data_IF_733842321774
#
_entry.id   IF_733842321774
#
_cell.length_a   1.000
_cell.length_b   1.000
_cell.length_c   1.000
_cell.angle_alpha   90.00
_cell.angle_beta   90.00
_cell.angle_gamma   90.00
#
_symmetry.space_group_name_H-M   'P 1'
#
loop_
_entity.id
_entity.type
_entity.pdbx_description
1 polymer ?
#
# COMPACT_ATOMS: atom_id res chain seq x y z
N UNK A 1 -23.49 -30.21 46.94
CA UNK A 1 -23.69 -29.07 47.52
C UNK A 1 -22.28 -28.00 48.12
N UNK A 2 -21.51 -27.47 47.52
CA UNK A 2 -20.94 -25.99 46.43
C UNK A 2 -19.88 -26.24 45.98
N UNK A 3 -20.07 -26.87 44.95
CA UNK A 3 -19.73 -25.58 43.42
C UNK A 3 -18.37 -25.00 43.66
N UNK A 4 -17.54 -25.84 42.45
CA UNK A 4 -16.17 -25.10 42.12
C UNK A 4 -16.50 -24.47 41.12
N UNK A 5 -15.93 -22.64 41.13
CA UNK A 5 -15.92 -22.25 39.92
C UNK A 5 -14.61 -21.65 39.16
N UNK A 6 -13.86 -22.66 38.69
CA UNK A 6 -13.30 -21.90 37.61
C UNK A 6 -13.08 -21.15 37.02
N UNK A 7 -12.65 -20.02 37.08
CA UNK A 7 -12.41 -18.78 36.54
C UNK A 7 -11.50 -19.13 35.25
N UNK A 8 -12.27 -18.91 34.10
CA UNK A 8 -11.85 -19.11 32.89
C UNK A 8 -11.25 -17.44 32.86
N UNK A 9 -9.63 -17.84 32.53
CA UNK A 9 -9.14 -16.54 32.57
C UNK A 9 -9.36 -15.82 31.07
N UNK A 10 -10.10 -15.12 30.19
CA UNK A 10 -10.82 -14.99 29.03
C UNK A 10 -9.63 -14.63 28.12
N UNK A 11 -10.05 -15.29 27.24
CA UNK A 11 -9.24 -14.63 25.68
C UNK A 11 -8.72 -13.02 25.88
N UNK A 12 -7.75 -13.11 25.76
CA UNK A 12 -7.50 -11.46 25.17
C UNK A 12 -8.07 -11.18 24.07
N UNK A 13 -8.04 -10.35 23.72
CA UNK A 13 -9.09 -9.04 23.06
C UNK A 13 -8.20 -9.28 21.49
N UNK A 14 -8.55 -9.54 20.66
CA UNK A 14 -8.39 -8.98 19.36
C UNK A 14 -7.51 -7.99 19.21
N UNK A 15 -6.94 -8.16 18.01
CA UNK A 15 -6.10 -6.87 17.57
C UNK A 15 -6.85 -5.52 17.31
N UNK A 16 -5.88 -4.65 17.93
CA UNK A 16 -6.35 -3.33 18.37
C UNK A 16 -6.84 -2.41 17.27
N UNK A 17 -8.31 -2.82 17.12
CA UNK A 17 -8.75 -2.21 15.65
C UNK A 17 -8.83 -0.72 16.71
N UNK A 18 -8.41 0.43 15.83
CA UNK A 18 -8.42 1.45 16.21
C UNK A 18 -9.69 1.86 16.82
N UNK A 19 -9.97 2.30 18.13
CA UNK A 19 -10.98 2.26 18.61
C UNK A 19 -11.85 3.55 17.17
N UNK A 20 -13.22 3.24 16.80
CA UNK A 20 -13.90 3.69 15.83
C UNK A 20 -13.92 5.17 16.53
N UNK A 21 -12.58 6.12 15.99
CA UNK A 21 -13.24 7.55 16.17
C UNK A 21 -14.48 7.93 15.81
N UNK A 22 -14.93 9.17 17.14
CA UNK A 22 -16.32 8.90 16.51
C UNK A 22 -16.53 9.76 15.72
N UNK A 23 -17.01 9.93 14.29
CA UNK A 23 -17.08 10.60 13.42
C UNK A 23 -18.43 12.22 13.43
N UNK A 24 -17.81 13.02 14.38
CA UNK A 24 -18.97 13.87 14.64
C UNK A 24 -20.14 14.15 13.96
N UNK A 25 -21.30 14.47 14.25
CA UNK A 25 -22.31 14.63 12.69
C UNK A 25 -21.95 15.90 12.37
N UNK A 26 -21.16 17.04 12.40
CA UNK A 26 -20.99 17.61 11.60
C UNK A 26 -19.42 17.69 10.94
N UNK A 27 -18.82 16.97 11.31
CA UNK A 27 -17.91 16.40 10.39
C UNK A 27 -18.40 15.54 9.12
N UNK A 28 -19.20 14.57 9.32
CA UNK A 28 -20.25 13.74 8.27
C UNK A 28 -20.79 14.86 7.12
N UNK A 29 -21.79 15.88 8.16
CA UNK A 29 -22.28 16.84 7.19
C UNK A 29 -21.54 17.82 6.55
N UNK A 30 -20.05 18.31 6.97
CA UNK A 30 -18.78 19.04 6.10
C UNK A 30 -18.28 17.96 4.96
N UNK A 31 -18.04 16.81 5.42
CA UNK A 31 -17.71 15.78 4.16
C UNK A 31 -18.48 15.40 3.08
N UNK A 32 -19.94 15.32 3.38
CA UNK A 32 -21.22 15.48 2.29
C UNK A 32 -21.29 15.94 1.50
N UNK A 33 -21.07 17.52 2.05
CA UNK A 33 -21.30 19.09 1.97
C UNK A 33 -19.71 18.74 0.08
N UNK A 34 -18.84 18.60 0.98
CA UNK A 34 -17.92 18.31 0.23
C UNK A 34 -17.72 17.23 -0.76
N UNK A 35 -17.90 16.18 -1.06
CA UNK A 35 -18.80 15.36 -1.97
C UNK A 35 -19.47 15.57 -2.95
N UNK A 36 -20.51 16.78 -2.77
CA UNK A 36 -21.48 17.54 -3.46
C UNK A 36 -21.04 18.62 -4.06
N UNK A 37 -19.76 18.76 -3.50
CA UNK A 37 -19.11 20.06 -4.63
C UNK A 37 -18.15 19.77 -5.48
N UNK A 38 -17.33 18.41 -4.83
CA UNK A 38 -16.63 17.81 -6.44
C UNK A 38 -17.21 16.90 -7.27
N UNK A 39 -18.53 16.42 -6.81
CA UNK A 39 -19.26 15.47 -7.40
C UNK A 39 -20.46 16.54 -8.30
N UNK A 40 -20.06 17.86 -7.91
CA UNK A 40 -21.74 18.11 -8.71
C UNK A 40 -22.08 18.13 -10.12
N UNK A 41 -20.59 17.85 -11.18
CA UNK A 41 -20.90 17.09 -12.84
C UNK A 41 -22.19 15.98 -12.72
N UNK A 42 -22.06 15.39 -11.63
CA UNK A 42 -23.18 14.52 -12.09
C UNK A 42 -24.53 14.74 -11.70
N UNK A 43 -24.71 15.65 -10.70
CA UNK A 43 -26.15 15.61 -10.82
C UNK A 43 -27.22 16.26 -11.90
N UNK A 44 -26.03 16.78 -13.16
CA UNK A 44 -27.10 16.75 -14.60
C UNK A 44 -27.49 15.45 -14.80
N UNK A 45 -26.98 14.68 -14.84
CA UNK A 45 -26.75 13.28 -15.76
C UNK A 45 -27.93 11.85 -14.83
N UNK A 46 -28.93 11.88 -16.05
CA UNK A 46 -29.82 10.96 -15.07
C UNK A 46 -28.54 9.78 -14.95
N UNK A 47 -28.84 9.15 -13.41
CA UNK A 47 -28.15 7.67 -13.05
C UNK A 47 -28.65 6.53 -13.82
N UNK A 48 -27.18 5.86 -14.43
CA UNK A 48 -26.92 4.63 -15.16
C UNK A 48 -26.89 4.95 -16.87
N UNK A 49 -27.08 6.32 -17.29
CA UNK A 49 -26.66 7.03 -18.44
C UNK A 49 -25.78 6.78 -19.27
N UNK A 50 -25.42 6.25 -20.69
CA UNK A 50 -23.31 6.75 -21.41
C UNK A 50 -23.00 7.64 -20.29
N UNK A 51 -23.50 8.77 -20.71
CA UNK A 51 -22.89 9.83 -19.85
C UNK A 51 -22.27 9.96 -18.25
N UNK A 52 -23.52 9.39 -17.99
CA UNK A 52 -23.02 9.15 -16.24
C UNK A 52 -21.94 8.28 -16.53
N UNK A 53 -22.13 7.04 -16.81
CA UNK A 53 -20.67 5.82 -17.00
C UNK A 53 -19.42 6.49 -17.07
N UNK A 54 -19.74 7.12 -18.76
CA UNK A 54 -18.71 8.10 -19.02
C UNK A 54 -17.85 9.07 -18.50
N UNK A 55 -18.11 9.66 -18.06
CA UNK A 55 -17.98 10.64 -16.50
C UNK A 55 -17.00 10.02 -15.62
N UNK A 56 -18.10 9.11 -15.50
CA UNK A 56 -17.57 8.06 -13.79
C UNK A 56 -16.78 7.29 -14.43
N UNK A 57 -16.26 6.36 -15.31
CA UNK A 57 -14.94 5.98 -15.65
C UNK A 57 -13.66 7.17 -16.47
N UNK A 58 -13.97 8.27 -16.12
CA UNK A 58 -13.77 9.39 -17.25
C UNK A 58 -12.00 9.58 -15.93
N UNK A 59 -12.55 8.98 -14.84
CA UNK A 59 -11.52 10.14 -13.86
C UNK A 59 -11.42 11.84 -13.27
N UNK A 60 -12.33 12.56 -14.51
CA UNK A 60 -11.64 14.21 -14.79
C UNK A 60 -12.34 14.62 -13.47
N UNK A 61 -13.34 14.31 -12.78
CA UNK A 61 -14.06 14.74 -11.58
C UNK A 61 -13.04 14.94 -10.50
N UNK A 62 -12.21 13.96 -9.96
CA UNK A 62 -11.94 13.76 -8.86
C UNK A 62 -10.36 14.79 -9.64
N UNK A 63 -9.87 14.65 -10.31
CA UNK A 63 -8.66 15.16 -11.21
C UNK A 63 -8.64 16.37 -11.28
N UNK A 64 -9.88 16.96 -12.13
CA UNK A 64 -10.05 18.68 -12.09
C UNK A 64 -10.01 19.59 -10.88
N UNK A 65 -10.66 18.94 -9.82
CA UNK A 65 -10.98 19.41 -8.82
C UNK A 65 -9.38 19.62 -7.79
N UNK A 66 -8.50 18.64 -7.73
CA UNK A 66 -7.70 18.15 -6.76
C UNK A 66 -6.45 18.83 -7.85
N UNK A 67 -6.17 18.31 -8.94
CA UNK A 67 -4.95 19.15 -10.05
C UNK A 67 -4.03 18.41 -9.45
N UNK A 68 -4.02 16.81 -9.14
CA UNK A 68 -2.46 16.15 -8.52
C UNK A 68 -1.13 16.36 -9.25
N UNK A 69 -1.22 16.26 -10.42
CA UNK A 69 -0.08 16.81 -11.34
C UNK A 69 0.64 18.25 -11.42
N UNK A 70 -0.47 19.43 -11.17
CA UNK A 70 -0.26 20.86 -10.91
C UNK A 70 0.51 21.26 -9.95
N UNK A 71 1.98 21.06 -9.85
CA UNK A 71 2.96 21.30 -9.39
C UNK A 71 3.27 22.40 -8.66
N UNK A 72 2.67 23.39 -9.21
CA UNK A 72 2.31 25.17 -9.34
C UNK A 72 1.48 25.23 -7.80
N UNK A 73 -0.05 24.69 -8.00
CA UNK A 73 -1.25 24.36 -7.40
C UNK A 73 -1.05 24.01 -6.62
N UNK A 74 -0.27 22.90 -6.38
CA UNK A 74 0.14 22.30 -5.07
C UNK A 74 1.24 22.36 -4.46
N UNK A 75 1.62 23.81 -4.66
CA UNK A 75 2.89 24.70 -4.22
C UNK A 75 4.33 23.97 -4.00
N UNK A 76 4.41 22.59 -4.77
CA UNK A 76 5.53 21.88 -5.05
C UNK A 76 7.00 22.88 -5.74
N UNK A 77 6.78 23.90 -6.50
CA UNK A 77 7.33 25.01 -7.17
C UNK A 77 8.23 25.69 -6.22
N UNK A 78 7.18 26.32 -5.36
CA UNK A 78 7.64 27.22 -4.17
C UNK A 78 9.18 26.21 -3.23
N UNK A 79 8.56 25.09 -3.29
CA UNK A 79 9.06 23.85 -2.09
C UNK A 79 10.51 23.93 -2.60
N UNK A 80 10.40 23.64 -4.34
CA UNK A 80 11.58 22.87 -4.80
C UNK A 80 12.43 24.47 -4.67
N UNK A 81 12.09 25.30 -4.68
CA UNK A 81 12.78 27.07 -5.32
C UNK A 81 13.72 27.39 -3.33
N UNK A 82 12.27 27.38 -2.74
CA UNK A 82 13.11 27.29 -1.65
C UNK A 82 13.95 26.71 -0.51
N UNK A 83 13.62 25.52 -1.17
CA UNK A 83 15.02 24.05 -0.81
C UNK A 83 15.68 23.83 -1.60
N UNK A 84 16.44 24.23 -2.70
CA UNK A 84 17.02 24.29 -4.00
C UNK A 84 18.44 23.48 -2.77
N UNK A 85 19.10 24.03 -2.16
CA UNK A 85 20.31 23.96 -1.87
C UNK A 85 20.42 22.71 -0.87
N UNK A 86 19.20 22.11 -0.06
CA UNK A 86 19.24 21.02 0.25
C UNK A 86 19.01 19.76 -0.91
N UNK A 87 17.77 19.95 -1.88
CA UNK A 87 17.73 19.35 -2.96
C UNK A 87 19.33 18.97 -3.47
N UNK A 88 20.13 20.04 -3.61
CA UNK A 88 21.41 19.92 -4.87
C UNK A 88 22.45 18.90 -3.58
N UNK A 89 22.20 19.10 -1.84
CA UNK A 89 23.12 18.11 -1.49
C UNK A 89 23.14 17.05 -1.63
N UNK A 90 21.37 16.30 -1.55
CA UNK A 90 20.54 15.49 -1.52
C UNK A 90 21.45 14.83 -2.86
N UNK A 91 20.95 15.30 -3.98
CA UNK A 91 21.70 14.91 -5.56
C UNK A 91 23.22 14.47 -5.41
N UNK A 92 24.02 15.25 -4.41
CA UNK A 92 25.35 15.46 -4.56
C UNK A 92 25.87 13.86 -3.65
N UNK A 93 25.05 13.30 -2.71
CA UNK A 93 25.15 12.23 -1.77
C UNK A 93 24.48 11.42 -2.59
N UNK A 94 23.23 11.38 -3.58
CA UNK A 94 22.87 10.14 -4.55
C UNK A 94 23.57 9.58 -5.43
N UNK A 95 24.82 10.86 -6.08
CA UNK A 95 25.54 10.73 -7.04
C UNK A 95 26.77 9.59 -6.33
N UNK A 96 27.30 10.08 -5.40
CA UNK A 96 28.15 8.97 -4.49
C UNK A 96 27.62 7.73 -4.13
N UNK A 97 26.91 7.23 -3.89
CA UNK A 97 26.09 6.20 -3.74
C UNK A 97 25.46 5.33 -5.03
N UNK A 98 25.54 5.88 -6.10
CA UNK A 98 24.84 5.81 -7.44
C UNK A 98 25.93 4.05 -8.07
N UNK A 99 27.63 3.85 -7.45
CA UNK A 99 28.49 3.37 -8.21
C UNK A 99 28.05 1.55 -7.14
N UNK A 100 27.31 1.95 -6.39
CA UNK A 100 26.75 1.09 -4.92
C UNK A 100 25.48 0.89 -4.98
N UNK A 101 24.64 1.82 -5.33
CA UNK A 101 22.95 1.88 -5.00
C UNK A 101 22.11 0.32 -5.78
N UNK A 102 22.71 -0.61 -6.35
CA UNK A 102 22.09 -2.04 -6.58
C UNK A 102 22.42 -2.95 -4.90
N UNK A 103 23.26 -2.70 -4.34
CA UNK A 103 24.28 -3.56 -3.56
C UNK A 103 23.90 -3.06 -2.12
N UNK A 104 24.28 -1.15 -1.81
CA UNK A 104 22.96 -1.01 -0.62
C UNK A 104 21.53 -0.98 -0.47
N UNK A 105 20.45 -0.85 -1.52
CA UNK A 105 19.26 -1.07 -1.80
C UNK A 105 18.86 -2.57 -1.58
N UNK A 106 19.32 -3.90 -1.79
CA UNK A 106 19.44 -4.93 -1.30
C UNK A 106 20.05 -5.29 0.31
N UNK A 107 21.03 -4.22 0.54
CA UNK A 107 21.24 -4.61 2.23
C UNK A 107 20.18 -4.07 3.02
N UNK A 108 19.54 -2.75 2.03
CA UNK A 108 18.57 -2.46 3.50
C UNK A 108 16.85 -2.52 3.48
N UNK A 109 16.85 -3.71 2.04
CA UNK A 109 15.58 -3.89 1.86
C UNK A 109 14.79 -4.56 3.14
N UNK A 110 15.19 -5.31 3.67
CA UNK A 110 14.82 -5.92 5.14
C UNK A 110 13.85 -5.23 6.32
N UNK A 111 15.57 -3.60 6.46
CA UNK A 111 15.08 -3.26 7.22
C UNK A 111 13.95 -2.28 6.78
N UNK A 112 13.72 -1.29 5.51
CA UNK A 112 12.72 -1.02 4.63
C UNK A 112 11.49 -1.74 4.86
N UNK A 113 11.33 -2.74 4.79
CA UNK A 113 10.31 -3.79 4.73
C UNK A 113 9.38 -3.60 6.23
N UNK A 114 10.42 -3.87 7.25
CA UNK A 114 9.96 -3.74 8.41
C UNK A 114 9.71 -2.58 8.78
N UNK A 115 10.30 -1.57 8.69
CA UNK A 115 9.60 0.06 8.99
C UNK A 115 8.32 0.28 7.93
N UNK A 116 8.19 -0.32 6.52
CA UNK A 116 7.31 0.02 5.79
C UNK A 116 5.68 -0.67 6.26
N UNK A 117 5.89 -2.09 7.15
CA UNK A 117 5.15 -2.70 7.44
C UNK A 117 4.52 -2.08 9.30
N UNK A 118 5.97 -1.94 9.68
CA UNK A 118 5.41 -0.62 11.57
C UNK A 118 4.82 0.44 11.21
N UNK A 119 4.65 0.88 10.06
CA UNK A 119 3.65 2.13 9.66
C UNK A 119 2.37 1.64 9.76
N UNK A 120 2.28 1.00 9.11
CA UNK A 120 0.87 -0.07 9.01
C UNK A 120 0.71 -0.78 10.52
N UNK A 121 0.98 -0.20 11.04
CA UNK A 121 1.02 -1.12 13.10
C UNK A 121 1.32 -2.68 12.82
N UNK A 122 2.00 -3.79 11.92
CA UNK A 122 2.45 -4.47 12.31
C UNK A 122 3.67 -4.09 13.05
N UNK A 123 3.10 -5.67 14.41
CA UNK A 123 3.75 -5.62 15.22
C UNK A 123 5.00 -6.31 15.70
N UNK A 124 5.93 -6.69 14.48
CA UNK A 124 7.20 -7.43 14.29
C UNK A 124 8.33 -6.50 14.45
N UNK A 125 9.03 -6.90 15.42
CA UNK A 125 10.41 -5.93 15.71
C UNK A 125 11.83 -6.16 15.00
N UNK A 126 12.83 -5.78 15.02
CA UNK A 126 13.78 -5.90 14.17
C UNK A 126 14.30 -7.87 14.39
N UNK A 127 14.28 -7.80 15.51
CA UNK A 127 14.90 -9.89 15.70
C UNK A 127 13.56 -10.72 14.64
N UNK A 128 12.43 -10.52 14.86
CA UNK A 128 11.33 -11.01 13.82
C UNK A 128 12.26 -10.79 12.46
N UNK A 129 12.24 -9.64 12.39
CA UNK A 129 12.94 -9.72 10.38
C UNK A 129 13.94 -9.74 9.96
N UNK A 130 15.10 -10.10 11.03
CA UNK A 130 16.15 -10.90 10.89
C UNK A 130 15.98 -12.40 10.88
N UNK A 131 14.98 -13.18 11.54
CA UNK A 131 14.17 -14.62 11.34
C UNK A 131 13.74 -14.44 9.97
N UNK A 132 12.89 -14.02 9.46
CA UNK A 132 12.44 -13.99 8.61
C UNK A 132 13.16 -13.87 7.22
N UNK A 133 14.47 -12.88 7.50
CA UNK A 133 15.38 -12.60 6.17
C UNK A 133 16.34 -14.03 6.26
N UNK A 134 16.34 -14.26 7.23
CA UNK A 134 17.46 -15.67 7.28
C UNK A 134 16.94 -16.79 6.85
N UNK A 135 15.33 -17.09 6.79
CA UNK A 135 14.61 -18.12 6.67
C UNK A 135 14.69 -18.09 5.12
N UNK A 136 14.43 -17.10 4.69
CA UNK A 136 13.91 -16.34 3.19
C UNK A 136 15.26 -16.68 2.43
N UNK A 137 16.29 -16.14 3.38
CA UNK A 137 17.11 -16.20 2.38
C UNK A 137 17.99 -17.58 2.21
N UNK A 138 17.38 -18.46 2.96
CA UNK A 138 18.47 -19.97 3.27
C UNK A 138 17.32 -20.87 2.69
N UNK A 139 16.04 -20.51 2.36
CA UNK A 139 15.54 -21.15 1.08
C UNK A 139 14.59 -20.85 -0.05
N UNK A 140 14.79 -19.52 -0.44
CA UNK A 140 14.46 -18.79 -1.33
C UNK A 140 15.60 -17.93 -2.19
N UNK A 141 16.09 -17.28 -1.31
CA UNK A 141 16.58 -16.35 -2.16
C UNK A 141 18.60 -17.11 -2.70
N UNK A 142 18.79 -17.59 -1.93
CA UNK A 142 20.26 -18.77 -2.57
C UNK A 142 19.86 -20.12 -3.60
N UNK A 143 18.56 -20.00 -3.54
CA UNK A 143 17.78 -21.06 -4.43
C UNK A 143 17.32 -20.31 -5.64
N UNK A 144 16.42 -19.15 -5.87
CA UNK A 144 15.76 -18.35 -6.96
C UNK A 144 16.87 -17.10 -7.34
N UNK A 145 16.78 -16.73 -8.25
CA UNK A 145 17.30 -15.64 -8.73
C UNK A 145 16.12 -14.25 -8.81
N UNK A 146 15.91 -13.64 -7.76
CA UNK A 146 14.15 -12.93 -7.58
C UNK A 146 14.61 -11.96 -9.23
N UNK A 147 15.69 -11.57 -9.23
CA UNK A 147 16.18 -10.41 -10.18
C UNK A 147 15.65 -11.25 -12.27
N UNK A 148 15.35 -12.25 -12.40
CA UNK A 148 14.89 -13.33 -13.19
C UNK A 148 13.46 -13.11 -13.38
N UNK A 149 12.68 -13.41 -12.33
CA UNK A 149 11.11 -13.65 -12.04
C UNK A 149 10.64 -12.12 -12.71
N UNK A 150 9.67 -12.43 -13.21
CA UNK A 150 8.62 -11.34 -13.42
C UNK A 150 7.44 -10.88 -12.27
N UNK A 151 7.10 -9.56 -11.89
CA UNK A 151 6.13 -9.54 -11.08
C UNK A 151 5.25 -10.64 -10.42
N UNK A 152 4.47 -10.86 -11.88
CA UNK A 152 3.77 -12.14 -11.46
C UNK A 152 3.89 -13.35 -11.21
N UNK A 153 5.05 -13.87 -11.18
CA UNK A 153 5.39 -14.99 -11.13
C UNK A 153 5.87 -14.86 -9.20
N UNK A 154 6.04 -13.73 -8.65
CA UNK A 154 6.41 -13.57 -6.85
C UNK A 154 5.00 -14.07 -6.36
N UNK A 155 3.91 -14.28 -6.90
CA UNK A 155 2.65 -14.60 -5.96
C UNK A 155 2.91 -16.17 -5.96
N UNK A 156 3.42 -16.69 -6.64
CA UNK A 156 3.75 -18.40 -6.67
C UNK A 156 4.68 -18.46 -5.87
N UNK A 157 5.46 -18.02 -5.32
CA UNK A 157 6.30 -18.41 -4.52
C UNK A 157 5.85 -18.98 -2.99
N UNK A 158 7.35 -19.98 -2.76
CA UNK A 158 6.46 -20.74 -1.21
C UNK A 158 7.31 -20.19 -0.46
N UNK A 159 6.57 -19.53 0.42
CA UNK A 159 7.66 -18.82 1.27
C UNK A 159 7.43 -19.19 2.86
N UNK A 160 8.93 -19.47 3.25
CA UNK A 160 9.04 -20.35 4.36
C UNK A 160 8.64 -20.14 5.76
N UNK A 161 7.87 -21.06 6.23
CA UNK A 161 7.76 -20.62 7.90
C UNK A 161 8.55 -20.46 8.83
N UNK A 162 8.70 -19.51 9.51
CA UNK A 162 9.57 -18.74 10.31
C UNK A 162 9.31 -19.73 11.87
N UNK A 163 9.84 -20.56 12.78
CA UNK A 163 9.79 -21.26 13.24
C UNK A 163 9.84 -19.82 14.26
N UNK A 164 8.97 -19.79 15.08
CA UNK A 164 8.60 -18.80 16.19
C UNK A 164 8.08 -19.39 17.83
N UNK A 165 8.75 -19.18 18.93
CA UNK A 165 8.32 -19.52 20.07
C UNK A 165 6.90 -18.60 20.43
N UNK A 166 5.50 -19.34 19.97
CA UNK A 166 3.92 -19.20 20.39
C UNK A 166 4.21 -17.77 20.81
N UNK A 167 3.48 -16.69 19.66
CA UNK A 167 2.08 -16.07 19.66
C UNK A 167 1.93 -14.85 19.00
N UNK A 168 2.76 -14.99 17.87
CA UNK A 168 2.92 -13.87 16.43
C UNK A 168 2.11 -14.40 15.79
N UNK A 169 1.23 -13.18 15.36
CA UNK A 169 0.27 -13.24 14.24
C UNK A 169 1.11 -13.72 12.92
N UNK A 170 0.25 -15.05 12.35
CA UNK A 170 0.85 -15.89 11.40
C UNK A 170 0.77 -14.71 10.08
N UNK A 171 -0.63 -13.57 10.33
CA UNK A 171 -0.69 -12.87 9.25
C UNK A 171 0.02 -11.47 8.71
N UNK A 172 1.30 -11.15 10.17
CA UNK A 172 1.86 -10.29 10.31
C UNK A 172 3.21 -11.11 9.80
N UNK A 173 3.14 -11.44 10.12
CA UNK A 173 4.85 -12.26 9.71
C UNK A 173 4.67 -12.60 7.88
N UNK A 174 3.10 -13.13 7.45
CA UNK A 174 3.32 -13.48 6.18
C UNK A 174 3.53 -11.87 5.73
N UNK A 175 2.96 -10.61 5.65
CA UNK A 175 2.82 -9.45 5.28
C UNK A 175 4.80 -9.04 5.62
N UNK A 176 5.25 -9.19 6.38
CA UNK A 176 6.55 -8.98 6.05
C UNK A 176 7.33 -9.26 5.03
N UNK A 177 7.74 -11.04 5.75
CA UNK A 177 8.13 -11.61 4.50
C UNK A 177 7.38 -11.26 3.46
N UNK A 178 6.23 -11.08 2.73
CA UNK A 178 6.02 -10.37 1.04
C UNK A 178 6.43 -9.04 0.98
N UNK A 179 6.48 -8.37 2.09
CA UNK A 179 7.56 -7.09 1.50
C UNK A 179 8.54 -7.28 1.67
N UNK A 180 9.67 -8.24 2.54
CA UNK A 180 10.93 -8.41 2.60
C UNK A 180 11.25 -8.77 0.42
N UNK A 181 10.27 -9.93 0.29
CA UNK A 181 10.77 -10.31 -1.36
C UNK A 181 10.40 -9.36 -2.14
N UNK A 182 9.00 -8.44 -1.89
CA UNK A 182 8.95 -6.94 -3.04
C UNK A 182 10.59 -6.36 -2.60
N UNK A 183 10.51 -6.12 -1.40
CA UNK A 183 11.44 -4.87 -1.52
C UNK A 183 13.19 -5.58 -2.16
N UNK A 184 13.33 -6.70 -1.91
CA UNK A 184 14.17 -7.30 -2.75
C UNK A 184 14.07 -7.57 -4.33
N UNK A 185 13.41 -7.92 -4.71
CA UNK A 185 12.59 -7.96 -5.99
C UNK A 185 12.77 -6.76 -6.35
N UNK A 186 12.73 -5.23 -5.80
CA UNK A 186 12.84 -3.83 -6.52
C UNK A 186 13.82 -3.91 -6.59
N UNK A 187 14.44 -3.82 -5.52
CA UNK A 187 16.09 -3.45 -5.60
C UNK A 187 16.83 -4.10 -6.76
N UNK A 188 17.20 -5.58 -6.98
CA UNK A 188 17.40 -6.28 -8.00
C UNK A 188 17.01 -5.42 -8.89
N UNK A 189 15.87 -5.76 -9.31
CA UNK A 189 15.19 -4.79 -10.50
C UNK A 189 15.53 -3.73 -11.41
N UNK A 190 15.89 -3.11 -10.14
CA UNK A 190 16.12 -1.25 -10.64
C UNK A 190 17.66 -1.34 -10.98
N UNK A 191 18.35 -2.35 -10.31
CA UNK A 191 19.91 -2.41 -10.62
C UNK A 191 19.60 -3.08 -11.85
N UNK A 192 19.47 -3.75 -12.58
CA UNK A 192 19.01 -4.03 -13.73
C UNK A 192 18.63 -3.02 -14.80
N UNK A 193 17.66 -2.52 -14.52
CA UNK A 193 17.09 -1.10 -15.33
C UNK A 193 17.56 -0.21 -15.06
N UNK A 194 19.12 -0.01 -15.09
CA UNK A 194 19.16 1.45 -14.81
C UNK A 194 18.21 2.92 -15.89
N UNK A 195 18.15 4.12 -15.18
CA UNK A 195 17.72 5.01 -16.12
C UNK A 195 16.14 4.71 -16.67
N UNK A 196 15.43 3.29 -16.36
CA UNK A 196 13.90 3.63 -16.59
C UNK A 196 13.14 3.99 -15.93
N UNK A 197 11.71 4.46 -16.18
CA UNK A 197 10.77 4.93 -15.24
C UNK A 197 10.42 4.34 -14.29
N UNK A 198 10.62 2.74 -13.85
CA UNK A 198 10.67 1.78 -13.01
C UNK A 198 9.68 1.10 -13.14
N UNK A 199 8.87 0.75 -11.81
CA UNK A 199 7.79 -0.06 -12.09
C UNK A 199 6.28 0.35 -12.28
N UNK A 200 5.79 -0.06 -13.90
CA UNK A 200 4.55 0.09 -14.47
C UNK A 200 3.14 -0.37 -13.59
N UNK A 201 2.23 0.39 -14.24
CA UNK A 201 0.77 0.16 -13.77
C UNK A 201 0.61 -1.24 -13.17
N UNK A 202 1.45 -2.21 -14.40
CA UNK A 202 0.95 -3.92 -14.04
C UNK A 202 1.82 -4.04 -13.01
N UNK A 203 3.24 -3.96 -12.89
CA UNK A 203 4.10 -4.83 -12.07
C UNK A 203 3.17 -4.13 -10.63
N UNK A 204 3.17 -2.77 -10.50
CA UNK A 204 2.33 -2.39 -9.23
C UNK A 204 1.04 -3.13 -8.43
N UNK A 205 0.25 -3.44 -9.47
CA UNK A 205 -0.40 -3.99 -9.35
C UNK A 205 -0.34 -5.57 -9.13
N UNK A 206 0.81 -6.08 -9.40
CA UNK A 206 1.07 -7.14 -9.62
C UNK A 206 1.87 -7.98 -7.40
N UNK A 207 2.76 -6.77 -7.44
CA UNK A 207 3.37 -6.49 -6.56
C UNK A 207 2.26 -6.15 -5.06
N UNK A 208 1.29 -5.49 -5.45
CA UNK A 208 0.28 -5.33 -4.66
C UNK A 208 -0.07 -6.02 -3.83
N UNK A 209 -0.95 -7.23 -5.12
CA UNK A 209 -1.25 -8.59 -4.93
C UNK A 209 -0.40 -9.83 -4.13
N UNK A 210 0.55 -9.48 -4.52
CA UNK A 210 1.81 -10.23 -3.55
C UNK A 210 2.20 -9.78 -2.23
N UNK A 211 1.86 -8.43 -1.42
CA UNK A 211 1.85 -7.97 -0.42
C UNK A 211 0.88 -8.55 0.97
N UNK A 212 -0.22 -8.72 0.12
CA UNK A 212 -1.67 -9.07 0.86
C UNK A 212 -1.70 -10.52 0.77
N UNK A 213 -1.36 -10.97 0.15
CA UNK A 213 -1.33 -12.63 0.08
C UNK A 213 -0.99 -13.49 1.55
N UNK A 214 -1.81 -14.13 2.12
CA UNK A 214 -2.11 -14.88 3.19
C UNK A 214 -1.94 -13.86 4.38
N UNK A 215 -2.70 -12.41 4.25
CA UNK A 215 -2.74 -11.87 5.25
C UNK A 215 -3.92 -11.68 5.44
N UNK A 216 -3.96 -11.08 6.79
CA UNK A 216 -5.67 -11.29 7.50
C UNK A 216 -5.95 -10.02 6.17
N UNK A 217 -5.66 -8.84 5.87
CA UNK A 217 -6.17 -8.22 4.41
C UNK A 217 -6.75 -8.87 3.57
N UNK A 218 -6.40 -10.46 2.96
CA UNK A 218 -6.60 -10.69 1.96
C UNK A 218 -8.03 -11.11 1.94
N UNK A 219 -8.33 -11.36 3.40
CA UNK A 219 -10.17 -11.48 3.36
C UNK A 219 -10.63 -10.04 3.17
N UNK A 220 -10.65 -8.83 3.18
CA UNK A 220 -10.60 -7.96 2.85
C UNK A 220 -11.48 -8.04 1.41
N UNK A 221 -9.64 -8.43 0.36
CA UNK A 221 -9.79 -8.95 -1.40
C UNK A 221 -11.37 -9.09 -1.56
N UNK A 222 -11.82 -10.25 -0.46
CA UNK A 222 -12.96 -11.51 -1.03
C UNK A 222 -14.28 -11.18 -0.70
N UNK A 223 -14.45 -10.57 0.58
CA UNK A 223 -15.56 -10.34 1.59
C UNK A 223 -16.02 -8.94 2.05
N UNK A 224 -15.87 -7.82 1.14
CA UNK A 224 -16.02 -6.27 1.41
C UNK A 224 -16.88 -6.30 0.58
N UNK A 225 -17.54 -4.78 1.18
CA UNK A 225 -18.23 -3.92 0.73
C UNK A 225 -18.11 -3.27 -0.96
N UNK A 226 -18.92 -3.92 -1.50
CA UNK A 226 -18.09 -3.36 -2.74
C UNK A 226 -18.38 -4.65 -3.81
N UNK A 227 -17.88 -5.95 -3.14
CA UNK A 227 -18.30 -7.26 -3.81
C UNK A 227 -16.81 -7.78 -4.28
N UNK A 228 -16.17 -8.99 -4.54
CA UNK A 228 -14.93 -9.35 -5.10
C UNK A 228 -13.94 -8.66 -5.69
N UNK A 229 -13.00 -8.72 -5.67
CA UNK A 229 -11.70 -7.75 -5.85
C UNK A 229 -10.66 -8.89 -6.13
N UNK A 230 -10.09 -9.04 -7.19
CA UNK A 230 -9.19 -10.07 -7.46
C UNK A 230 -7.62 -8.98 -6.69
N UNK A 231 -6.58 -10.31 -6.01
CA UNK A 231 -5.67 -9.56 -5.31
C UNK A 231 -4.67 -8.51 -6.44
N UNK A 232 -4.33 -7.47 -6.13
CA UNK A 232 -3.68 -5.87 -5.89
C UNK A 232 -4.66 -5.67 -7.56
N UNK A 233 -6.02 -6.24 -7.23
CA UNK A 233 -7.10 -4.93 -8.12
C UNK A 233 -7.73 -3.82 -7.56
N UNK A 234 -7.83 -2.81 -8.10
CA UNK A 234 -8.58 -1.60 -8.01
C UNK A 234 -9.83 -1.57 -6.69
N UNK A 235 -9.89 -1.35 -5.71
CA UNK A 235 -11.26 -1.15 -5.47
C UNK A 235 -12.54 -1.16 -6.17
N UNK A 236 -13.68 -1.67 -5.59
CA UNK A 236 -14.68 -1.62 -5.98
C UNK A 236 -15.89 -0.22 -5.07
N UNK A 237 -15.26 -0.24 -3.93
CA UNK A 237 -16.67 1.02 -2.89
C UNK A 237 -15.08 2.13 -2.85
N UNK A 238 -16.29 3.09 -2.80
CA UNK A 238 -15.43 4.35 -1.87
C UNK A 238 -14.43 4.03 -0.80
N UNK A 239 -13.66 4.88 -0.44
CA UNK A 239 -12.68 4.69 1.06
C UNK A 239 -12.69 5.63 1.59
N UNK A 240 -12.11 5.83 2.78
CA UNK A 240 -12.11 7.27 3.52
C UNK A 240 -10.51 6.81 4.53
N UNK A 241 -9.83 7.76 4.75
CA UNK A 241 -8.92 7.67 5.87
C UNK A 241 -9.42 8.32 7.00
N UNK A 242 -9.32 7.58 8.10
CA UNK A 242 -9.73 7.57 10.04
C UNK A 242 -8.50 8.75 9.93
N UNK A 243 -7.86 9.31 9.64
CA UNK A 243 -6.92 10.25 10.25
C UNK A 243 -7.25 11.69 9.90
N UNK A 244 -7.92 11.42 9.07
CA UNK A 244 -8.53 12.76 8.17
C UNK A 244 -9.61 12.60 7.36
N UNK A 245 -10.95 12.68 7.77
CA UNK A 245 -12.33 12.48 7.13
C UNK A 245 -12.83 13.39 6.18
N UNK A 246 -11.74 14.47 6.24
CA UNK A 246 -11.83 15.42 4.66
C UNK A 246 -11.04 15.04 3.66
N UNK A 247 -10.22 13.95 3.50
CA UNK A 247 -9.57 13.90 2.51
C UNK A 247 -10.55 13.09 1.59
N UNK A 248 -10.58 13.28 0.51
CA UNK A 248 -11.11 12.65 -0.60
C UNK A 248 -10.43 12.07 -1.45
N UNK A 249 -10.84 10.55 -1.32
CA UNK A 249 -9.77 9.84 -3.02
C UNK A 249 -11.05 9.55 -3.96
N UNK A 250 -10.11 9.36 -5.15
CA UNK A 250 -10.61 9.51 -6.14
C UNK A 250 -12.43 8.55 -6.19
N UNK A 251 -13.35 8.55 -7.02
CA UNK A 251 -14.41 7.64 -6.30
C UNK A 251 -14.32 6.35 -7.23
N UNK A 252 -14.34 5.33 -6.95
CA UNK A 252 -13.94 3.68 -7.43
C UNK A 252 -13.63 3.38 -8.93
N UNK A 253 -15.08 4.31 -9.65
CA UNK A 253 -14.50 3.90 -10.64
C UNK A 253 -13.44 4.91 -11.60
N UNK A 254 -13.39 6.07 -10.99
CA UNK A 254 -12.25 6.59 -11.53
C UNK A 254 -11.11 6.31 -11.36
N UNK A 255 -10.53 5.72 -10.31
CA UNK A 255 -9.54 4.85 -9.62
C UNK A 255 -8.76 4.46 -11.45
N UNK A 256 -9.51 3.83 -11.94
CA UNK A 256 -8.24 3.43 -12.74
C UNK A 256 -7.88 4.14 -14.22
N UNK A 257 -8.47 5.31 -14.45
CA UNK A 257 -8.22 6.11 -15.48
C UNK A 257 -7.16 7.01 -14.59
N UNK A 258 -7.01 7.44 -13.49
CA UNK A 258 -6.48 8.29 -12.51
C UNK A 258 -5.32 7.71 -12.94
N UNK A 259 -5.10 5.88 -12.43
CA UNK A 259 -3.82 5.54 -12.09
C UNK A 259 -3.17 5.26 -13.64
N UNK A 260 -3.77 4.76 -14.19
CA UNK A 260 -3.37 5.44 -15.68
C UNK A 260 -2.85 6.24 -16.32
N UNK A 261 -3.17 7.59 -16.04
CA UNK A 261 -2.92 8.96 -16.05
C UNK A 261 -1.49 9.23 -15.19
N UNK A 262 -1.08 8.43 -14.23
CA UNK A 262 -0.11 8.63 -13.37
C UNK A 262 1.06 7.98 -13.94
N UNK A 263 0.84 6.86 -14.88
CA UNK A 263 1.62 5.93 -15.63
C UNK A 263 2.00 6.84 -16.96
N UNK A 264 1.17 7.09 -17.52
CA UNK A 264 1.45 8.01 -18.51
C UNK A 264 2.29 9.09 -18.67
#
# INVERSE_FOLDING_TARGET
MLGSTARFKGLRPWHRVSQPRFISCELKAQRAALLRKIYAPFSRLERDSPEYTRLAESGRVWEDHFRPGDMTYLGYDALQKKYRANLAAIDGLRGLLKPRLGQVAKALATEYALQSVFIENNPLRLQDARAAFAALSRKTFNHVNLASLDAADLIHLELPTVEQDTTLDNSAMAELKNHIVASQWIAENAGLHPNTPGIDEKQMTELAALTVKGTASEAVYIGSWGGRVPLGGYRRAPISVSSNPLVIFPYHLEVPACVKRFFD
#
